data_IF_105858584625
#
_entry.id   IF_105858584625
#
_cell.length_a   1.000
_cell.length_b   1.000
_cell.length_c   1.000
_cell.angle_alpha   90.00
_cell.angle_beta   90.00
_cell.angle_gamma   90.00
#
_symmetry.space_group_name_H-M   'P 1'
#
loop_
_entity.id
_entity.type
_entity.pdbx_description
1 polymer ?
#
# COMPACT_ATOMS: atom_id res chain seq x y z
N UNK A 1 69.40 21.66 7.44
CA UNK A 1 67.90 22.15 8.65
C UNK A 1 67.11 21.92 7.26
N UNK A 2 67.29 21.40 6.24
CA UNK A 2 65.97 21.18 5.09
C UNK A 2 65.22 20.01 5.20
N UNK A 3 65.84 19.08 5.31
CA UNK A 3 65.74 17.49 5.39
C UNK A 3 64.84 16.98 6.21
N UNK A 4 64.34 17.71 7.29
CA UNK A 4 63.70 17.16 8.38
C UNK A 4 62.41 18.38 7.97
N UNK A 5 62.64 19.34 7.63
CA UNK A 5 61.29 20.41 7.41
C UNK A 5 60.30 19.26 6.07
N UNK A 6 61.25 18.82 4.78
CA UNK A 6 60.79 18.13 3.98
C UNK A 6 59.70 16.91 4.60
N UNK A 7 60.48 16.07 5.44
CA UNK A 7 60.35 14.67 6.47
C UNK A 7 58.45 15.06 7.31
N UNK A 8 58.83 16.16 7.65
CA UNK A 8 57.44 16.29 8.69
C UNK A 8 56.20 16.60 7.64
N UNK A 9 56.64 17.37 6.50
CA UNK A 9 55.77 17.58 5.56
C UNK A 9 54.91 16.46 4.57
N UNK A 10 55.86 15.07 4.53
CA UNK A 10 55.56 14.08 3.78
C UNK A 10 54.59 13.17 4.82
N UNK A 11 55.14 13.36 5.95
CA UNK A 11 53.81 12.73 6.85
C UNK A 11 52.78 13.62 7.14
N UNK A 12 52.70 14.48 7.26
CA UNK A 12 51.46 15.41 7.01
C UNK A 12 50.11 14.84 5.72
N UNK A 13 51.22 14.77 4.44
CA UNK A 13 50.40 14.14 3.77
C UNK A 13 49.50 12.54 4.04
N UNK A 14 50.28 11.94 4.27
CA UNK A 14 49.83 10.49 4.92
C UNK A 14 48.54 10.33 5.37
N UNK A 15 48.84 11.09 6.42
CA UNK A 15 47.38 10.46 7.31
C UNK A 15 46.30 11.13 6.96
N UNK A 16 45.96 12.02 5.57
CA UNK A 16 44.83 12.51 5.29
C UNK A 16 44.31 11.09 4.96
N UNK A 17 44.94 9.87 4.32
CA UNK A 17 44.22 9.35 3.32
C UNK A 17 43.64 8.25 4.19
N UNK A 18 43.46 8.34 5.37
CA UNK A 18 43.33 6.91 5.79
C UNK A 18 41.85 7.70 6.68
N UNK A 19 41.23 8.70 5.90
CA UNK A 19 39.37 8.44 6.59
C UNK A 19 38.26 8.22 6.01
N UNK A 20 38.01 6.99 6.03
CA UNK A 20 36.97 6.56 5.25
C UNK A 20 35.84 6.25 5.85
N UNK A 21 34.47 7.40 5.96
CA UNK A 21 33.21 7.61 6.25
C UNK A 21 32.72 6.12 5.54
N UNK A 22 32.21 5.15 6.05
CA UNK A 22 31.51 4.13 5.49
C UNK A 22 30.04 4.74 5.79
N UNK A 23 29.89 5.23 4.62
CA UNK A 23 28.19 5.69 4.40
C UNK A 23 27.42 4.11 4.30
N UNK A 24 26.88 3.85 5.64
CA UNK A 24 26.49 2.76 5.96
C UNK A 24 24.96 3.34 4.69
N UNK A 25 25.10 2.87 3.51
CA UNK A 25 23.66 2.76 2.05
C UNK A 25 22.39 1.70 3.45
N UNK A 26 21.69 3.32 3.78
CA UNK A 26 20.04 2.49 3.67
C UNK A 26 20.14 1.87 2.73
N UNK A 27 19.60 0.21 2.34
CA UNK A 27 19.21 -0.67 1.91
C UNK A 27 17.78 0.05 2.07
N UNK A 28 17.36 1.07 1.04
CA UNK A 28 15.69 1.02 0.68
C UNK A 28 15.56 -0.08 -0.05
N UNK A 29 14.73 -0.65 0.60
CA UNK A 29 13.91 -2.17 0.88
C UNK A 29 12.46 -1.49 -0.38
N UNK A 30 13.51 -1.56 -1.81
CA UNK A 30 12.66 -1.77 -3.03
C UNK A 30 11.70 -2.62 -3.36
N UNK A 31 12.03 -3.50 -2.52
CA UNK A 31 10.80 -4.98 -2.73
C UNK A 31 9.53 -4.48 -1.40
N UNK A 32 9.17 -3.63 -1.22
CA UNK A 32 8.23 -3.27 -0.52
C UNK A 32 6.66 -3.27 -1.33
N UNK A 33 5.86 -4.28 -1.55
CA UNK A 33 4.79 -4.60 -1.82
C UNK A 33 3.86 -3.47 -1.66
N UNK A 34 3.91 -2.83 -2.82
CA UNK A 34 2.84 -1.68 -2.45
C UNK A 34 1.83 -2.12 -2.20
N UNK A 35 0.98 -1.67 -0.94
CA UNK A 35 -0.38 -2.32 -0.46
C UNK A 35 -1.03 -0.88 -1.22
N UNK A 36 -1.61 -1.28 -2.47
CA UNK A 36 -2.80 -0.61 -3.68
C UNK A 36 -3.73 -0.08 -3.13
N UNK A 37 -4.21 -0.75 -1.92
CA UNK A 37 -5.63 -0.59 -1.26
C UNK A 37 -5.56 0.61 -0.27
N UNK A 38 -4.36 0.21 0.49
CA UNK A 38 -3.94 1.39 1.24
C UNK A 38 -3.48 2.58 1.01
N UNK A 39 -2.67 2.87 -0.40
CA UNK A 39 -2.70 3.84 -1.36
C UNK A 39 -4.60 4.36 -1.57
N UNK A 40 -5.43 3.57 -2.58
CA UNK A 40 -6.67 4.05 -2.48
C UNK A 40 -7.04 4.45 -1.73
N UNK A 41 -7.51 3.84 -0.68
CA UNK A 41 -8.08 4.49 0.90
C UNK A 41 -7.22 5.87 1.05
N UNK A 42 -6.25 6.27 1.15
CA UNK A 42 -5.91 7.51 1.38
C UNK A 42 -6.25 8.38 0.39
N UNK A 43 -6.34 7.94 -0.59
CA UNK A 43 -6.82 8.93 -2.13
C UNK A 43 -8.35 9.20 -1.81
N UNK A 44 -8.76 8.12 -1.09
CA UNK A 44 -10.66 8.33 -0.80
C UNK A 44 -10.67 9.62 0.18
N UNK A 45 -9.87 8.99 1.65
CA UNK A 45 -9.80 10.00 2.78
C UNK A 45 -9.37 11.12 2.47
N UNK A 46 -8.34 11.45 1.84
CA UNK A 46 -8.14 13.34 1.40
C UNK A 46 -9.54 13.93 0.26
N UNK A 47 -10.43 12.95 0.16
CA UNK A 47 -11.69 13.04 -1.16
C UNK A 47 -11.35 12.92 -2.53
N UNK A 48 -10.45 12.38 -3.08
CA UNK A 48 -10.18 12.42 -4.35
C UNK A 48 -10.37 11.17 -4.62
N UNK A 49 -11.71 10.74 -4.12
CA UNK A 49 -12.31 9.23 -4.55
C UNK A 49 -12.78 9.40 -5.81
N UNK A 50 -12.58 8.52 -6.72
CA UNK A 50 -13.25 7.98 -8.11
C UNK A 50 -13.94 7.06 -8.31
N UNK A 51 -15.05 6.79 -9.27
CA UNK A 51 -15.35 5.17 -9.90
C UNK A 51 -14.21 4.63 -10.60
N UNK A 52 -13.30 4.49 -10.63
CA UNK A 52 -11.82 3.86 -11.07
C UNK A 52 -11.41 3.20 -9.81
N UNK A 53 -11.14 4.44 -8.84
CA UNK A 53 -10.99 3.78 -7.35
C UNK A 53 -11.61 3.18 -6.33
N UNK A 54 -12.64 3.70 -6.68
CA UNK A 54 -13.98 2.55 -5.58
C UNK A 54 -14.08 1.09 -6.65
N UNK A 55 -14.32 1.24 -7.70
CA UNK A 55 -14.24 -0.23 -8.45
C UNK A 55 -12.56 -0.96 -8.16
N UNK A 56 -11.67 -0.37 -7.59
CA UNK A 56 -10.03 -1.25 -7.44
C UNK A 56 -10.41 -1.38 -6.02
N UNK A 57 -11.05 -0.54 -4.96
CA UNK A 57 -11.10 -1.10 -3.62
C UNK A 57 -12.35 -2.25 -3.37
N UNK A 58 -13.56 -2.14 -4.36
CA UNK A 58 -14.52 -2.78 -4.21
C UNK A 58 -14.19 -4.25 -4.29
N UNK A 59 -13.06 -4.58 -5.59
CA UNK A 59 -12.74 -6.05 -6.32
C UNK A 59 -11.26 -5.98 -5.22
N UNK A 60 -10.53 -5.55 -4.71
CA UNK A 60 -9.67 -5.46 -3.60
C UNK A 60 -10.24 -6.44 -2.25
N UNK A 61 -11.20 -5.79 -1.84
CA UNK A 61 -11.74 -6.38 -0.51
C UNK A 61 -13.07 -7.65 -1.08
N UNK A 62 -13.52 -7.57 -2.36
CA UNK A 62 -14.08 -8.50 -2.66
C UNK A 62 -13.09 -10.05 -2.69
N UNK A 63 -11.87 -9.68 -3.55
CA UNK A 63 -10.95 -10.85 -3.45
C UNK A 63 -10.52 -11.26 -1.87
N UNK A 64 -9.98 -10.39 -1.19
CA UNK A 64 -10.28 -10.38 0.36
C UNK A 64 -10.94 -10.93 1.58
N UNK A 65 -12.25 -11.81 0.17
CA UNK A 65 -13.24 -11.94 0.86
C UNK A 65 -13.78 -11.35 2.20
N UNK A 66 -13.48 -9.77 2.49
CA UNK A 66 -14.23 -8.47 3.19
C UNK A 66 -15.51 -8.11 2.95
N UNK A 67 -16.14 -8.82 2.50
CA UNK A 67 -17.27 -8.53 1.95
C UNK A 67 -18.09 -7.39 2.55
N UNK A 68 -17.88 -7.17 3.83
CA UNK A 68 -18.92 -5.62 4.04
C UNK A 68 -18.07 -4.61 3.77
N UNK A 69 -16.71 -4.47 3.54
CA UNK A 69 -15.52 -3.68 2.93
C UNK A 69 -15.73 -3.44 1.37
N UNK A 70 -15.62 -4.75 0.81
CA UNK A 70 -16.13 -4.73 -0.89
C UNK A 70 -17.54 -3.81 -1.18
N UNK A 71 -18.78 -4.75 0.03
CA UNK A 71 -20.08 -3.93 -0.17
C UNK A 71 -19.72 -2.33 -0.46
N UNK A 72 -19.31 -1.82 0.79
CA UNK A 72 -19.20 -0.08 0.93
C UNK A 72 -18.80 0.38 -0.35
N UNK A 73 -17.54 -0.19 -0.51
CA UNK A 73 -17.10 0.24 -2.10
C UNK A 73 -18.01 -0.06 -3.67
N UNK A 74 -18.48 -1.09 -3.52
CA UNK A 74 -19.44 -0.96 -4.79
C UNK A 74 -20.36 0.16 -4.80
N UNK A 75 -21.03 -0.16 -3.46
CA UNK A 75 -22.47 1.32 -3.06
C UNK A 75 -21.80 2.46 -3.81
N UNK A 76 -20.71 2.99 -3.51
CA UNK A 76 -19.38 4.16 -3.76
C UNK A 76 -19.50 4.26 -4.88
N UNK A 77 -19.22 3.08 -5.90
CA UNK A 77 -19.20 2.35 -6.96
C UNK A 77 -20.71 3.19 -7.47
N UNK A 78 -21.57 2.70 -8.09
CA UNK A 78 -22.75 2.98 -8.09
C UNK A 78 -23.33 3.86 -8.19
N UNK A 79 -22.99 4.72 -6.76
CA UNK A 79 -23.05 6.21 -6.42
C UNK A 79 -22.28 6.92 -7.82
N UNK A 80 -21.50 6.91 -7.84
CA UNK A 80 -20.73 7.52 -8.70
C UNK A 80 -20.15 7.71 -10.44
N UNK A 81 -20.97 6.39 -10.67
CA UNK A 81 -21.19 6.04 -12.07
C UNK A 81 -21.85 4.35 -12.10
N UNK A 82 -23.20 4.99 -13.10
CA UNK A 82 -23.66 3.57 -13.42
C UNK A 82 -23.05 2.66 -14.34
N UNK A 83 -22.32 1.83 -13.78
CA UNK A 83 -21.56 0.47 -14.65
C UNK A 83 -23.02 -0.63 -15.18
N UNK A 84 -22.79 -1.18 -16.33
CA UNK A 84 -23.10 -2.59 -16.86
C UNK A 84 -22.58 -3.12 -17.03
N UNK A 85 -21.90 -3.32 -16.50
CA UNK A 85 -19.86 -4.74 -16.46
C UNK A 85 -20.60 -5.18 -15.49
N UNK A 86 -20.94 -6.41 -16.26
CA UNK A 86 -21.68 -8.30 -15.74
C UNK A 86 -20.80 -8.66 -14.66
N UNK A 87 -19.35 -8.59 -14.85
CA UNK A 87 -18.53 -8.94 -13.40
C UNK A 87 -18.61 -8.39 -12.13
N UNK A 88 -18.59 -7.16 -12.38
CA UNK A 88 -19.02 -6.03 -11.21
C UNK A 88 -20.17 -6.03 -10.81
N UNK A 89 -21.27 -6.38 -11.02
CA UNK A 89 -22.71 -6.89 -11.09
C UNK A 89 -22.79 -8.16 -10.70
N UNK A 90 -21.71 -9.35 -11.28
CA UNK A 90 -21.73 -10.24 -10.27
C UNK A 90 -21.18 -10.57 -9.13
N UNK A 91 -19.92 -9.83 -9.07
CA UNK A 91 -19.33 -9.62 -7.60
C UNK A 91 -19.92 -9.08 -6.57
N UNK A 92 -21.13 -8.16 -7.30
CA UNK A 92 -21.38 -7.07 -5.82
C UNK A 92 -23.14 -8.10 -5.71
N UNK A 93 -23.41 -9.07 -6.34
CA UNK A 93 -24.86 -10.11 -5.96
C UNK A 93 -23.70 -11.38 -5.01
N UNK A 94 -22.59 -11.60 -5.69
CA UNK A 94 -21.86 -12.56 -4.55
C UNK A 94 -21.61 -12.06 -3.17
N UNK A 95 -21.29 -10.59 -3.33
CA UNK A 95 -20.98 -10.52 -1.54
C UNK A 95 -21.78 -10.03 -1.13
N UNK A 96 -23.54 -9.77 -1.15
CA UNK A 96 -24.45 -9.55 -0.66
C UNK A 96 -24.93 -11.23 -0.66
N UNK A 97 -24.92 -12.06 -1.16
CA UNK A 97 -25.32 -13.34 -0.95
C UNK A 97 -24.68 -13.63 0.36
N UNK A 98 -23.04 -13.48 0.53
CA UNK A 98 -22.40 -13.76 1.75
C UNK A 98 -22.53 -13.19 2.83
N UNK A 99 -23.01 -12.17 2.52
CA UNK A 99 -23.19 -11.08 4.28
C UNK A 99 -24.53 -11.87 4.72
N UNK A 100 -25.50 -12.27 4.05
CA UNK A 100 -26.98 -12.59 4.27
C UNK A 100 -26.42 -14.01 4.92
N UNK A 101 -25.64 -15.20 4.68
CA UNK A 101 -25.76 -16.23 4.90
C UNK A 101 -24.89 -16.10 5.89
N UNK A 102 -23.85 -14.96 6.25
CA UNK A 102 -23.48 -14.97 7.50
C UNK A 102 -24.12 -14.52 8.55
N UNK A 103 -25.05 -13.67 8.39
CA UNK A 103 -26.42 -13.24 9.46
C UNK A 103 -26.90 -14.14 9.82
N UNK A 104 -27.51 -14.84 8.78
CA UNK A 104 -27.88 -16.07 9.23
C UNK A 104 -27.60 -17.21 10.43
N UNK A 105 -25.88 -17.30 10.14
CA UNK A 105 -25.46 -18.11 10.60
C UNK A 105 -24.95 -17.95 11.94
N UNK A 106 -24.88 -16.52 12.49
CA UNK A 106 -24.97 -15.65 13.40
C UNK A 106 -26.69 -15.79 14.49
N UNK A 107 -27.92 -15.64 13.27
CA UNK A 107 -28.80 -15.92 14.04
C UNK A 107 -29.63 -17.11 14.77
N UNK A 108 -28.54 -18.48 13.79
CA UNK A 108 -28.20 -19.56 14.44
C UNK A 108 -27.45 -19.94 15.75
N UNK A 109 -26.66 -19.49 15.50
CA UNK A 109 -25.80 -19.90 16.98
C UNK A 109 -26.32 -19.19 17.85
N UNK A 110 -27.23 -18.19 18.29
CA UNK A 110 -27.76 -17.43 19.60
C UNK A 110 -28.97 -18.09 20.03
N UNK A 111 -28.87 -19.24 19.91
CA UNK A 111 -30.43 -20.47 20.89
C UNK A 111 -29.54 -21.01 21.63
#
# INVERSE_FOLDING_TARGET
>A
MKFKSNLLAFLLFAGITSVSFSQSATKTEVNKDIDVVRVYEQVVSEGYGTAFIYRELANAYYFKSEYNKALLWFEKLFEAEKTNDPDILQRYKQTLKALKSSENSKAVVKI
#
